data_IF_048144901236
#
_entry.id   IF_048144901236
#
_cell.length_a   1.000
_cell.length_b   1.000
_cell.length_c   1.000
_cell.angle_alpha   90.00
_cell.angle_beta   90.00
_cell.angle_gamma   90.00
#
_symmetry.space_group_name_H-M   'P 1'
#
loop_
_entity.id
_entity.type
_entity.pdbx_description
1 polymer ?
#
# COMPACT_ATOMS: atom_id res chain seq x y z
N UNK A 1 -14.20 8.19 -22.58
CA UNK A 1 -14.05 9.65 -21.11
C UNK A 1 -12.11 9.71 -21.11
N UNK A 2 -11.50 10.54 -21.74
CA UNK A 2 -10.13 10.88 -21.71
C UNK A 2 -9.61 10.95 -20.26
N UNK A 3 -8.34 10.21 -19.92
CA UNK A 3 -7.66 10.51 -18.85
C UNK A 3 -6.56 10.71 -18.99
N UNK A 4 -6.37 12.24 -18.25
CA UNK A 4 -5.49 12.88 -18.24
C UNK A 4 -3.71 11.91 -17.89
N UNK A 5 -2.70 12.11 -18.56
CA UNK A 5 -1.50 11.43 -18.54
C UNK A 5 -1.66 9.78 -19.59
N UNK A 6 -2.66 9.69 -19.61
CA UNK A 6 -2.83 8.12 -20.31
C UNK A 6 -3.50 8.12 -21.90
N UNK A 7 -4.48 9.23 -22.12
CA UNK A 7 -5.41 9.39 -23.57
C UNK A 7 -5.66 10.76 -24.09
N UNK A 8 -4.81 12.02 -22.98
CA UNK A 8 -5.45 13.40 -23.52
C UNK A 8 -3.97 13.94 -23.92
N UNK A 9 -4.19 14.63 -25.04
CA UNK A 9 -3.34 14.56 -25.95
C UNK A 9 -2.16 15.56 -25.47
N UNK A 10 -2.79 16.31 -24.93
CA UNK A 10 -2.03 17.75 -24.48
C UNK A 10 -1.31 17.69 -22.94
N UNK A 11 -1.83 16.34 -21.94
CA UNK A 11 -1.33 16.54 -20.74
C UNK A 11 -0.49 15.72 -20.44
N UNK A 12 0.79 15.46 -19.60
CA UNK A 12 1.37 14.63 -19.43
C UNK A 12 2.81 14.88 -18.71
N UNK A 13 3.20 14.01 -17.38
CA UNK A 13 3.92 14.47 -16.66
C UNK A 13 5.63 14.48 -16.92
N UNK A 14 5.68 13.73 -17.82
CA UNK A 14 6.80 13.71 -19.03
C UNK A 14 7.40 14.88 -19.91
N UNK A 15 6.81 16.12 -19.58
CA UNK A 15 7.20 17.04 -20.54
C UNK A 15 7.31 18.58 -20.40
N UNK A 16 8.04 19.22 -20.48
CA UNK A 16 8.47 20.63 -20.02
C UNK A 16 7.21 21.67 -19.86
N UNK A 17 6.20 21.17 -20.83
CA UNK A 17 5.04 22.35 -20.53
C UNK A 17 3.54 21.41 -20.72
N UNK A 18 2.65 21.43 -20.06
CA UNK A 18 1.72 20.72 -20.45
C UNK A 18 0.36 22.05 -20.39
N UNK A 19 -0.74 21.17 -20.79
CA UNK A 19 -2.40 22.26 -20.82
C UNK A 19 -2.86 21.36 -19.88
N UNK A 20 -3.07 22.16 -18.68
CA UNK A 20 -4.40 21.60 -17.71
C UNK A 20 -5.99 21.48 -18.28
N UNK A 21 -6.90 20.90 -19.18
CA UNK A 21 -7.90 20.98 -19.08
C UNK A 21 -9.08 21.59 -17.93
N UNK A 22 -9.80 22.61 -18.25
CA UNK A 22 -10.45 23.05 -17.29
C UNK A 22 -11.10 22.13 -16.04
N UNK A 23 -11.76 20.83 -16.89
CA UNK A 23 -12.31 20.06 -16.33
C UNK A 23 -11.63 19.64 -14.93
N UNK A 24 -9.81 19.51 -15.06
CA UNK A 24 -9.13 19.24 -13.55
C UNK A 24 -9.33 20.45 -13.04
N UNK A 25 -9.47 22.00 -13.24
CA UNK A 25 -9.68 22.80 -12.84
C UNK A 25 -10.75 22.84 -11.42
N UNK A 26 -12.14 22.84 -12.51
CA UNK A 26 -13.15 22.97 -11.49
C UNK A 26 -13.45 21.65 -10.70
N UNK A 27 -12.88 20.42 -11.14
CA UNK A 27 -13.32 19.41 -10.15
C UNK A 27 -12.00 19.61 -8.90
N UNK A 28 -11.37 20.76 -8.90
CA UNK A 28 -10.50 21.14 -7.63
C UNK A 28 -9.21 19.47 -7.56
N UNK A 29 -8.78 19.62 -8.88
CA UNK A 29 -7.76 18.39 -8.94
C UNK A 29 -6.38 19.06 -8.99
N UNK A 30 -5.98 20.31 -8.51
CA UNK A 30 -5.02 21.00 -8.86
C UNK A 30 -4.75 21.82 -7.13
N UNK A 31 -3.49 21.15 -6.85
CA UNK A 31 -3.17 22.10 -5.65
C UNK A 31 -1.61 22.63 -5.16
N UNK A 32 -1.60 23.52 -4.34
CA UNK A 32 -0.45 24.30 -4.36
C UNK A 32 0.39 23.58 -3.25
N UNK A 33 1.64 23.62 -3.88
CA UNK A 33 2.86 22.64 -2.87
C UNK A 33 3.83 23.17 -2.63
N UNK A 34 3.89 23.55 -1.06
CA UNK A 34 5.08 24.45 -0.81
C UNK A 34 6.07 23.67 0.69
N UNK A 35 6.05 22.66 -0.31
CA UNK A 35 7.39 21.78 0.25
C UNK A 35 8.60 22.12 -0.90
N UNK A 36 9.92 21.82 0.23
CA UNK A 36 11.37 21.65 -0.47
C UNK A 36 11.77 21.33 -1.63
N UNK A 37 10.92 20.30 -1.95
CA UNK A 37 11.63 19.35 -3.13
C UNK A 37 10.20 19.10 -4.43
N UNK A 38 10.78 19.55 -5.55
CA UNK A 38 8.98 19.00 -6.32
C UNK A 38 9.40 17.54 -6.71
N UNK A 39 10.56 16.64 -6.27
CA UNK A 39 10.06 15.20 -6.41
C UNK A 39 9.64 14.57 -5.20
N UNK A 40 9.58 15.25 -4.36
CA UNK A 40 7.94 14.58 -3.47
C UNK A 40 7.03 14.97 -3.72
N UNK A 41 6.69 16.28 -4.32
CA UNK A 41 5.60 16.51 -4.67
C UNK A 41 4.86 15.30 -5.87
N UNK A 42 6.01 14.72 -6.60
CA UNK A 42 5.82 14.52 -7.61
C UNK A 42 5.14 12.20 -7.12
N UNK A 43 5.88 11.97 -6.27
CA UNK A 43 5.43 11.10 -5.56
C UNK A 43 4.02 10.97 -4.64
N UNK A 44 3.29 12.45 -4.81
CA UNK A 44 1.98 12.18 -4.03
C UNK A 44 1.04 11.48 -4.72
N UNK A 45 0.85 11.04 -6.09
CA UNK A 45 -0.04 10.20 -6.58
C UNK A 45 -0.10 8.93 -6.00
N UNK A 46 1.70 8.18 -6.33
CA UNK A 46 1.56 6.93 -5.65
C UNK A 46 1.67 6.32 -4.22
N UNK A 47 1.99 7.74 -3.51
CA UNK A 47 1.47 7.42 -1.93
C UNK A 47 0.21 7.67 -1.66
N UNK A 48 -0.54 8.42 -2.41
CA UNK A 48 -2.01 8.35 -2.47
C UNK A 48 -2.48 7.66 -2.84
N UNK A 49 -2.08 6.19 -3.45
CA UNK A 49 -2.66 4.75 -3.77
C UNK A 49 -2.51 3.94 -2.73
N UNK A 50 -1.18 3.84 -1.87
CA UNK A 50 -1.02 3.08 -0.47
C UNK A 50 -2.03 3.99 0.70
N UNK A 51 -2.43 5.33 0.40
CA UNK A 51 -3.47 5.88 1.26
C UNK A 51 -4.50 5.57 0.90
N UNK A 52 -5.13 5.34 -0.31
CA UNK A 52 -6.48 4.33 -1.00
C UNK A 52 -6.57 3.09 -0.14
N UNK A 53 -5.10 2.46 -0.25
CA UNK A 53 -5.36 1.53 0.03
C UNK A 53 -5.55 1.04 1.19
N UNK A 54 -5.41 1.37 2.32
CA UNK A 54 -5.40 1.91 4.22
C UNK A 54 -6.87 1.93 4.35
N UNK A 55 -7.84 3.13 3.46
CA UNK A 55 -8.55 3.91 4.20
C UNK A 55 -9.77 2.88 3.09
N UNK A 56 -9.65 1.83 2.09
CA UNK A 56 -10.77 1.49 1.38
C UNK A 56 -10.72 -0.06 2.31
N UNK A 57 -10.03 -0.23 2.79
CA UNK A 57 -10.16 -1.40 4.15
C UNK A 57 -11.23 -1.19 4.80
N UNK A 58 -11.84 -2.59 5.09
CA UNK A 58 -12.92 -2.01 6.24
C UNK A 58 -13.13 -3.40 7.40
N UNK A 59 -13.48 -3.31 8.50
CA UNK A 59 -13.82 -4.08 9.49
C UNK A 59 -15.13 -3.96 10.18
N UNK A 60 -15.38 -4.77 10.65
CA UNK A 60 -17.15 -5.23 10.98
C UNK A 60 -17.06 -5.46 12.37
N UNK A 61 -17.59 -4.15 13.22
CA UNK A 61 -18.21 -4.80 14.67
C UNK A 61 -18.63 -6.02 15.17
N UNK A 62 -18.24 -6.82 15.70
CA UNK A 62 -19.07 -8.11 16.35
C UNK A 62 -20.21 -7.79 16.60
N UNK A 63 -21.52 -8.64 16.36
CA UNK A 63 -22.80 -8.39 16.40
C UNK A 63 -23.61 -7.52 15.39
N UNK A 64 -22.56 -6.41 15.08
CA UNK A 64 -23.07 -5.47 13.80
C UNK A 64 -22.83 -5.67 12.29
N UNK A 65 -23.66 -5.30 11.60
CA UNK A 65 -23.50 -4.87 10.44
C UNK A 65 -22.74 -3.44 9.88
N UNK A 66 -22.50 -2.92 10.75
CA UNK A 66 -21.91 -1.33 10.49
C UNK A 66 -20.16 -1.90 9.97
N UNK A 67 -19.72 -1.23 8.80
CA UNK A 67 -18.36 -1.42 8.15
C UNK A 67 -17.75 -0.16 8.69
N UNK A 68 -16.44 -0.15 9.78
CA UNK A 68 -15.60 0.69 10.12
C UNK A 68 -14.49 0.93 8.77
N UNK A 69 -14.48 1.92 8.34
CA UNK A 69 -13.62 2.01 7.11
C UNK A 69 -12.13 2.21 7.76
N UNK A 70 -11.21 1.66 7.05
CA UNK A 70 -9.66 1.96 7.42
C UNK A 70 -9.24 0.47 8.01
N UNK A 71 -7.66 0.21 8.28
CA UNK A 71 -7.52 -0.84 8.72
C UNK A 71 -7.21 -0.36 10.22
N UNK A 72 -7.55 -1.73 10.74
CA UNK A 72 -7.87 -2.34 12.48
C UNK A 72 -6.76 -1.59 13.04
N UNK A 73 -7.33 -0.69 14.17
CA UNK A 73 -6.35 -0.39 15.16
C UNK A 73 -5.94 -1.40 15.87
N UNK A 74 -5.03 -1.48 16.02
CA UNK A 74 -3.91 -2.07 16.80
C UNK A 74 -3.70 -3.64 16.65
N UNK A 75 -4.66 -3.76 15.38
CA UNK A 75 -4.04 -5.20 14.39
C UNK A 75 -2.92 -5.22 13.95
N UNK A 76 -2.69 -6.49 13.57
CA UNK A 76 -1.43 -6.94 12.60
C UNK A 76 -1.61 -6.73 11.10
N UNK A 77 -0.39 -6.00 10.31
CA UNK A 77 -0.91 -5.82 8.88
C UNK A 77 -0.08 -7.13 8.34
N UNK A 78 -0.11 -7.46 6.95
CA UNK A 78 1.06 -8.19 6.58
C UNK A 78 0.87 -7.60 4.77
N UNK A 79 2.07 -7.24 4.41
CA UNK A 79 1.95 -6.63 3.27
C UNK A 79 3.08 -7.76 2.18
N UNK A 80 2.29 -8.24 1.08
CA UNK A 80 3.71 -9.40 0.56
C UNK A 80 3.70 -8.59 -0.77
N UNK A 81 5.10 -9.08 -0.87
CA UNK A 81 5.92 -8.20 -1.85
C UNK A 81 6.02 -7.00 -1.80
N UNK A 82 6.27 -6.56 -0.68
CA UNK A 82 6.07 -5.44 -0.04
C UNK A 82 7.66 -4.34 0.33
N UNK A 83 8.74 -5.03 -0.51
CA UNK A 83 9.67 -4.60 -0.10
C UNK A 83 10.27 -3.81 -1.85
N UNK A 84 9.30 -3.78 -2.35
CA UNK A 84 9.52 -2.72 -3.72
C UNK A 84 8.79 -0.94 -3.46
N UNK A 85 8.49 -0.05 -4.44
CA UNK A 85 8.15 0.90 -3.84
C UNK A 85 6.80 1.44 -3.83
N UNK A 86 6.23 0.78 -4.17
CA UNK A 86 4.57 0.89 -3.11
C UNK A 86 4.41 0.33 -1.85
N UNK A 87 5.13 -0.96 -1.69
CA UNK A 87 4.86 -1.67 -0.75
C UNK A 87 5.97 -0.44 0.45
N UNK A 88 6.65 -0.13 0.29
CA UNK A 88 7.43 1.03 1.09
C UNK A 88 7.02 2.02 1.29
N UNK A 89 6.24 2.71 0.04
CA UNK A 89 5.09 3.83 0.67
C UNK A 89 4.07 3.08 1.77
N UNK A 90 3.04 2.12 1.30
CA UNK A 90 2.49 1.74 2.67
C UNK A 90 2.99 1.67 4.03
N UNK A 91 4.77 1.09 3.90
CA UNK A 91 4.91 0.93 5.32
C UNK A 91 4.96 2.11 5.74
N UNK A 92 5.17 3.20 5.19
CA UNK A 92 5.54 4.59 5.86
C UNK A 92 4.44 5.28 6.28
N UNK A 93 3.86 4.90 5.82
CA UNK A 93 1.73 5.49 6.12
C UNK A 93 1.77 4.74 7.15
N UNK A 94 2.00 3.31 7.44
CA UNK A 94 1.10 2.57 8.15
C UNK A 94 1.57 3.09 9.72
N UNK A 95 3.25 3.55 9.36
CA UNK A 95 3.41 4.00 10.75
C UNK A 95 3.19 5.79 11.41
N UNK A 96 2.84 6.30 10.28
CA UNK A 96 2.53 7.58 10.22
C UNK A 96 0.88 7.81 10.57
N UNK A 97 -0.17 6.36 10.38
CA UNK A 97 -1.18 6.56 10.31
C UNK A 97 -1.85 6.40 11.71
N UNK A 98 -3.08 7.28 11.74
CA UNK A 98 -3.73 7.73 13.62
C UNK A 98 -4.13 6.31 14.25
N UNK A 99 -4.66 5.26 13.51
CA UNK A 99 -5.10 3.86 13.42
C UNK A 99 -3.56 3.21 13.52
N UNK A 100 -3.01 3.25 14.41
CA UNK A 100 -1.52 2.42 14.55
C UNK A 100 -1.72 1.31 14.80
N UNK A 101 -1.32 0.44 13.94
CA UNK A 101 -1.01 -1.38 13.82
C UNK A 101 -0.18 -1.45 15.02
N UNK A 102 -0.44 -2.67 15.96
CA UNK A 102 0.60 -3.15 16.68
C UNK A 102 1.43 -3.49 15.68
N UNK A 103 1.31 -4.36 14.77
CA UNK A 103 2.71 -4.94 13.92
C UNK A 103 2.37 -4.68 11.97
N UNK A 104 3.40 -4.42 11.90
CA UNK A 104 3.65 -4.20 10.48
C UNK A 104 4.74 -6.00 9.57
N UNK A 105 3.72 -6.46 9.03
CA UNK A 105 5.05 -7.59 8.37
C UNK A 105 5.18 -7.65 6.94
N UNK A 106 6.30 -7.22 6.31
CA UNK A 106 6.60 -6.88 5.02
C UNK A 106 7.65 -8.13 4.01
N UNK A 107 7.03 -8.67 3.66
CA UNK A 107 7.43 -10.27 2.81
C UNK A 107 7.87 -9.89 1.29
N UNK A 108 8.95 -10.23 1.16
CA UNK A 108 9.91 -10.49 -0.45
C UNK A 108 10.75 -11.74 -0.70
N UNK A 109 10.81 -11.53 -1.43
CA UNK A 109 11.73 -13.25 -1.58
C UNK A 109 12.94 -13.03 -2.60
N UNK A 110 13.23 -11.43 -2.63
CA UNK A 110 14.47 -10.94 -2.92
C UNK A 110 15.20 -10.51 -1.74
N UNK A 111 16.72 -10.72 -1.44
CA UNK A 111 17.74 -10.64 -0.04
C UNK A 111 17.84 -8.79 -0.65
N UNK A 112 18.43 -8.64 -1.38
CA UNK A 112 19.00 -7.09 -1.58
C UNK A 112 18.06 -6.34 -1.40
N UNK A 113 16.55 -6.21 -1.74
CA UNK A 113 14.90 -5.59 -1.40
C UNK A 113 15.39 -5.64 -0.48
N UNK A 114 15.09 -6.37 0.41
CA UNK A 114 15.05 -6.69 2.38
C UNK A 114 15.88 -5.82 2.45
N UNK A 115 16.91 -5.86 1.84
CA UNK A 115 18.48 -5.06 2.45
C UNK A 115 17.72 -3.14 2.44
N UNK A 116 18.03 -2.81 1.34
CA UNK A 116 17.02 -1.94 0.99
C UNK A 116 16.33 -1.27 1.73
N UNK A 117 15.00 -2.24 1.74
CA UNK A 117 14.16 -1.41 2.69
C UNK A 117 14.18 -1.70 4.50
N UNK A 118 15.23 -2.33 4.79
CA UNK A 118 15.39 -1.89 6.35
C UNK A 118 16.43 -1.10 6.26
N UNK A 119 17.14 -0.22 5.22
CA UNK A 119 18.00 0.60 5.58
C UNK A 119 17.01 2.45 4.92
N UNK A 120 15.97 1.89 4.52
CA UNK A 120 15.00 2.64 3.96
C UNK A 120 14.08 3.43 5.01
N UNK A 121 13.48 1.93 5.96
CA UNK A 121 12.21 2.08 6.92
C UNK A 121 13.24 1.39 7.77
N UNK A 122 13.86 1.92 8.73
CA UNK A 122 14.56 1.41 10.25
C UNK A 122 13.66 0.27 11.17
N UNK A 123 13.94 -0.92 11.31
CA UNK A 123 13.11 -1.45 12.41
C UNK A 123 13.00 -0.82 13.71
N UNK A 124 14.51 0.02 14.04
CA UNK A 124 14.44 1.07 15.46
C UNK A 124 13.35 2.23 14.78
N UNK A 125 13.37 2.90 14.10
CA UNK A 125 12.18 4.08 13.48
C UNK A 125 10.77 3.59 13.73
N UNK A 126 10.28 2.41 13.27
CA UNK A 126 9.23 1.99 13.96
C UNK A 126 9.09 1.39 14.94
N UNK A 127 9.91 1.06 16.05
CA UNK A 127 9.76 0.73 17.10
C UNK A 127 9.65 2.09 17.96
N UNK A 128 10.39 3.31 17.69
CA UNK A 128 9.90 4.85 18.36
C UNK A 128 8.28 5.21 18.05
N UNK A 129 7.98 4.65 17.00
CA UNK A 129 6.82 4.78 16.21
C UNK A 129 5.91 4.34 17.12
N UNK A 130 5.92 3.11 17.77
CA UNK A 130 5.37 2.31 18.84
C UNK A 130 4.77 1.09 18.09
N UNK A 131 5.36 0.71 16.39
CA UNK A 131 5.15 -0.47 15.75
C UNK A 131 6.01 -1.53 15.89
N UNK A 132 5.77 -2.78 15.78
CA UNK A 132 6.67 -3.95 15.60
C UNK A 132 6.45 -4.10 14.54
N UNK A 133 8.07 -4.04 13.34
CA UNK A 133 7.91 -4.13 12.00
C UNK A 133 8.51 -5.20 11.99
N UNK A 134 9.21 -6.21 11.24
CA UNK A 134 9.46 -7.30 10.59
C UNK A 134 9.59 -7.28 9.06
N UNK A 135 10.96 -7.82 8.16
CA UNK A 135 10.85 -8.01 6.87
C UNK A 135 11.70 -9.40 7.17
N UNK A 136 10.76 -9.90 5.95
CA UNK A 136 10.72 -11.63 5.75
C UNK A 136 11.08 -12.23 4.77
N UNK A 137 11.85 -13.22 4.53
CA UNK A 137 12.33 -13.23 3.40
C UNK A 137 11.60 -14.62 3.65
N UNK A 138 10.55 -15.09 2.09
CA UNK A 138 9.75 -15.97 2.15
C UNK A 138 9.60 -17.01 1.24
N UNK A 139 11.32 -16.88 -0.13
CA UNK A 139 11.83 -17.36 -1.12
C UNK A 139 12.18 -18.81 -0.75
N UNK A 140 12.47 -19.25 0.36
CA UNK A 140 13.41 -20.53 0.55
C UNK A 140 12.31 -20.79 2.05
N UNK A 141 11.51 -20.64 2.09
CA UNK A 141 10.82 -21.03 3.33
C UNK A 141 9.48 -22.62 3.25
N UNK A 142 9.82 -23.74 3.87
CA UNK A 142 9.35 -24.82 3.35
C UNK A 142 7.86 -24.52 3.41
N UNK A 143 7.25 -23.85 5.00
CA UNK A 143 5.83 -23.68 4.96
C UNK A 143 5.93 -21.71 5.31
N UNK A 144 5.62 -20.88 4.55
CA UNK A 144 5.66 -19.29 4.58
C UNK A 144 4.58 -19.58 5.35
N UNK A 145 3.05 -20.29 5.38
CA UNK A 145 2.32 -19.75 5.76
C UNK A 145 2.17 -20.06 7.41
N UNK A 146 2.52 -20.84 7.81
CA UNK A 146 3.13 -21.75 9.31
C UNK A 146 4.14 -20.55 9.96
N UNK A 147 5.26 -20.22 9.01
CA UNK A 147 6.04 -19.03 9.46
C UNK A 147 5.34 -17.96 10.35
N UNK A 148 4.79 -16.92 8.59
CA UNK A 148 4.08 -15.62 9.35
C UNK A 148 3.19 -15.76 10.32
N UNK A 149 2.47 -16.92 9.94
CA UNK A 149 1.27 -17.09 11.57
C UNK A 149 2.09 -17.03 12.84
N UNK A 150 3.32 -17.40 12.89
CA UNK A 150 3.97 -18.03 14.46
C UNK A 150 4.20 -16.39 14.53
N UNK A 151 4.83 -15.37 13.92
CA UNK A 151 4.47 -14.32 14.12
C UNK A 151 3.61 -13.35 14.63
N UNK A 152 2.32 -13.72 14.46
CA UNK A 152 1.05 -13.02 15.33
C UNK A 152 0.87 -13.90 15.93
N UNK A 153 1.33 -14.97 17.00
CA UNK A 153 0.80 -16.13 17.79
C UNK A 153 -0.23 -16.77 16.99
N UNK A 154 -0.68 -17.32 15.97
CA UNK A 154 -0.98 -17.62 15.15
C UNK A 154 -2.62 -17.30 15.24
N UNK A 155 -2.75 -15.64 15.64
CA UNK A 155 -3.98 -14.77 15.07
C UNK A 155 -4.37 -14.57 14.00
N UNK A 156 -2.99 -14.39 13.00
CA UNK A 156 -3.10 -14.20 12.15
C UNK A 156 -3.20 -12.65 11.73
N UNK A 157 -3.50 -12.29 10.31
CA UNK A 157 -3.50 -10.66 9.71
C UNK A 157 -4.79 -10.41 10.01
N UNK A 158 -4.91 -8.79 10.58
CA UNK A 158 -6.29 -7.99 10.44
C UNK A 158 -6.48 -7.54 9.24
N UNK A 159 -5.08 -7.01 8.38
CA UNK A 159 -5.01 -6.64 7.13
C UNK A 159 -4.01 -7.49 6.35
N UNK A 160 -4.04 -7.58 5.29
CA UNK A 160 -3.20 -8.03 4.25
C UNK A 160 -3.15 -7.54 2.98
N UNK A 161 -2.17 -6.99 2.68
CA UNK A 161 -2.09 -6.47 1.17
C UNK A 161 -1.33 -6.83 0.46
N UNK A 162 -1.42 -7.21 -0.77
CA UNK A 162 -0.73 -8.12 -1.80
C UNK A 162 -0.66 -7.05 -2.74
N UNK A 163 0.94 -7.16 -2.78
CA UNK A 163 1.80 -5.57 -4.03
C UNK A 163 2.17 -6.62 -5.23
N UNK A 164 2.08 -7.90 -4.94
CA UNK A 164 2.72 -8.40 -6.09
C UNK A 164 1.82 -9.40 -7.20
N UNK A 165 1.22 -8.94 -8.03
CA UNK A 165 0.43 -10.26 -9.46
C UNK A 165 0.80 -11.10 -9.08
N UNK A 166 0.99 -12.13 -8.78
CA UNK A 166 1.69 -13.54 -8.58
C UNK A 166 -0.43 -14.60 -7.47
N UNK A 167 -0.09 -15.10 -8.42
CA UNK A 167 -1.52 -16.07 -7.93
C UNK A 167 -1.25 -16.66 -6.64
N UNK A 168 0.19 -17.28 -6.47
CA UNK A 168 0.00 -18.36 -4.77
C UNK A 168 1.08 -16.85 -4.05
N UNK A 169 0.78 -15.58 -4.18
CA UNK A 169 0.78 -14.41 -3.33
C UNK A 169 -0.33 -14.23 -2.59
N UNK A 170 -1.33 -14.00 -3.62
CA UNK A 170 -2.93 -13.49 -3.14
C UNK A 170 -3.33 -14.77 -2.34
N UNK A 171 -3.56 -16.54 -2.94
CA UNK A 171 -3.35 -17.13 -1.95
C UNK A 171 -2.80 -17.22 -0.55
N UNK A 172 -1.69 -17.28 -0.51
CA UNK A 172 -0.91 -17.02 0.73
C UNK A 172 -1.49 -15.95 1.78
N UNK A 173 -1.65 -14.97 1.18
CA UNK A 173 -2.66 -14.04 1.59
C UNK A 173 -3.98 -13.85 2.33
N UNK A 174 -4.79 -14.78 1.21
CA UNK A 174 -5.67 -15.14 2.14
C UNK A 174 -6.00 -16.27 3.31
N UNK A 175 -4.81 -17.01 3.06
CA UNK A 175 -4.72 -18.23 4.17
C UNK A 175 -3.98 -17.50 5.64
N UNK A 176 -3.79 -16.55 5.44
CA UNK A 176 -3.36 -15.59 6.33
C UNK A 176 -4.03 -14.72 7.24
N UNK A 177 -5.09 -14.33 7.13
CA UNK A 177 -6.43 -13.80 7.57
C UNK A 177 -6.79 -14.35 8.64
N UNK A 178 -7.02 -13.08 9.67
CA UNK A 178 -7.56 -13.14 10.94
C UNK A 178 -9.21 -13.24 10.58
N UNK A 179 -9.55 -13.50 12.28
CA UNK A 179 -11.04 -13.38 12.29
C UNK A 179 -11.72 -11.70 12.09
N UNK A 180 -12.60 -11.73 11.04
CA UNK A 180 -12.83 -10.22 10.22
C UNK A 180 -11.64 -9.74 9.63
N UNK A 181 -10.83 -10.77 9.05
CA UNK A 181 -9.45 -9.80 8.20
C UNK A 181 -9.90 -9.24 6.97
N UNK A 182 -9.50 -8.71 6.37
CA UNK A 182 -9.64 -8.04 5.24
C UNK A 182 -7.89 -7.97 4.31
N UNK A 183 -8.27 -8.58 2.99
CA UNK A 183 -7.56 -8.32 2.27
C UNK A 183 -7.88 -7.66 1.09
N UNK A 184 -6.68 -6.54 1.06
CA UNK A 184 -6.72 -5.40 -0.22
C UNK A 184 -5.49 -6.60 -1.51
N UNK A 185 -6.37 -6.45 -2.62
CA UNK A 185 -5.90 -7.35 -3.36
C UNK A 185 -5.28 -6.14 -4.32
N UNK A 186 -4.12 -5.08 -4.03
CA UNK A 186 -3.63 -3.43 -4.32
C UNK A 186 -2.48 -3.92 -5.90
N UNK A 187 -2.53 -5.22 -6.29
CA UNK A 187 -1.45 -5.21 -6.81
C UNK A 187 -2.37 -5.08 -8.59
N UNK A 188 -1.91 -4.57 -9.85
CA UNK A 188 -2.62 -4.61 -10.97
C UNK A 188 -1.98 -5.72 -12.26
N UNK A 189 -2.85 -6.66 -12.20
CA UNK A 189 -1.83 -8.31 -12.85
C UNK A 189 -2.80 -6.61 -14.57
N UNK A 190 -1.91 -7.49 -15.88
CA UNK A 190 -1.97 -7.12 -16.97
C UNK A 190 -2.80 -8.09 -17.64
N UNK A 191 -3.10 -9.52 -17.35
CA UNK A 191 -3.99 -10.30 -17.65
C UNK A 191 -5.22 -10.51 -16.92
N UNK A 192 -5.90 -9.82 -17.93
CA UNK A 192 -7.40 -9.81 -17.38
C UNK A 192 -7.87 -11.28 -17.13
N UNK A 193 -7.60 -11.68 -17.60
CA UNK A 193 -8.02 -13.50 -16.77
C UNK A 193 -7.26 -13.78 -15.69
N UNK A 194 -6.21 -13.37 -14.79
CA UNK A 194 -5.66 -13.21 -13.60
C UNK A 194 -7.00 -13.77 -12.74
N UNK A 195 -7.14 -14.80 -12.20
CA UNK A 195 -7.89 -15.13 -11.25
C UNK A 195 -6.82 -16.30 -9.86
N UNK A 196 -7.38 -16.48 -8.64
CA UNK A 196 -6.86 -17.18 -7.38
C UNK A 196 -7.82 -17.66 -7.02
N UNK A 197 -7.48 -18.54 -5.97
CA UNK A 197 -8.21 -19.50 -5.49
C UNK A 197 -8.03 -19.02 -3.82
N UNK A 198 -9.90 -18.70 -3.54
CA UNK A 198 -10.15 -18.37 -2.18
C UNK A 198 -11.03 -19.04 -1.52
N UNK A 199 -10.50 -19.40 0.07
CA UNK A 199 -11.07 -19.91 0.79
C UNK A 199 -12.37 -19.47 1.48
N UNK A 200 -13.53 -20.01 0.73
CA UNK A 200 -14.86 -19.56 0.70
C UNK A 200 -15.75 -19.89 2.51
N UNK A 201 -14.54 -20.86 3.32
CA UNK A 201 -15.54 -21.10 4.40
C UNK A 201 -14.99 -20.21 5.22
N UNK A 202 -13.69 -20.16 5.49
CA UNK A 202 -13.82 -18.66 5.70
C UNK A 202 -14.14 -16.80 5.71
N UNK A 203 -14.28 -16.84 4.72
CA UNK A 203 -15.20 -15.52 4.13
C UNK A 203 -16.51 -15.99 5.29
N UNK A 204 -16.91 -17.54 5.11
CA UNK A 204 -18.23 -17.62 5.63
C UNK A 204 -18.57 -17.46 7.14
N UNK A 205 -17.67 -18.19 8.11
CA UNK A 205 -17.53 -18.16 9.17
C UNK A 205 -16.41 -17.53 10.16
N UNK A 206 -15.48 -17.12 9.27
CA UNK A 206 -14.17 -16.02 10.03
C UNK A 206 -14.71 -14.65 9.49
N UNK A 207 -15.26 -14.37 8.73
CA UNK A 207 -15.69 -13.00 8.16
C UNK A 207 -15.09 -12.35 7.41
N UNK A 208 -13.72 -12.95 6.81
CA UNK A 208 -12.93 -12.52 5.72
C UNK A 208 -13.42 -12.12 4.82
N UNK A 209 -12.33 -10.91 4.21
CA UNK A 209 -13.20 -10.25 3.04
C UNK A 209 -11.80 -10.09 1.94
N UNK A 210 -12.34 -10.00 0.93
CA UNK A 210 -11.11 -9.61 -0.10
C UNK A 210 -11.74 -8.44 -0.91
N UNK A 211 -10.90 -7.49 -1.49
CA UNK A 211 -11.00 -6.40 -1.69
C UNK A 211 -10.52 -5.96 -2.94
N UNK A 212 -10.58 -4.81 -3.55
CA UNK A 212 -9.12 -4.26 -4.65
C UNK A 212 -9.74 -2.78 -4.63
N UNK A 213 -8.36 -2.00 -4.86
CA UNK A 213 -8.72 -0.46 -5.08
C UNK A 213 -7.89 -0.30 -6.40
N UNK A 214 -7.99 0.87 -7.35
CA UNK A 214 -7.53 1.62 -8.32
C UNK A 214 -7.14 2.88 -7.60
N UNK A 215 -6.07 2.55 -7.06
CA UNK A 215 -5.10 3.89 -7.26
C UNK A 215 -6.27 4.55 -5.59
N UNK A 216 -5.69 6.02 -5.54
CA UNK A 216 -6.19 6.95 -4.36
C UNK A 216 -7.27 7.91 -4.94
N UNK A 217 -8.38 8.71 -4.05
CA UNK A 217 -8.96 9.77 -4.49
C UNK A 217 -8.25 10.83 -4.38
N UNK A 218 -9.02 12.10 -4.42
CA UNK A 218 -8.75 13.35 -4.47
C UNK A 218 -8.00 13.88 -2.84
N UNK A 219 -8.32 12.73 -1.67
CA UNK A 219 -8.50 13.20 -0.52
C UNK A 219 -7.28 12.79 0.05
N UNK A 220 -6.94 11.74 -0.47
CA UNK A 220 -5.80 10.53 -0.39
C UNK A 220 -4.62 11.04 -0.82
N UNK A 221 -5.08 11.89 -2.24
CA UNK A 221 -3.86 12.78 -2.16
C UNK A 221 -3.35 14.11 -1.93
N UNK A 222 -4.63 14.76 -1.23
CA UNK A 222 -4.13 16.11 -0.56
C UNK A 222 -3.57 15.46 0.60
N UNK A 223 -3.78 14.48 1.23
CA UNK A 223 -3.42 13.59 2.52
C UNK A 223 -1.80 13.09 2.15
N UNK A 224 -1.99 12.80 1.26
CA UNK A 224 -0.30 12.67 0.51
C UNK A 224 0.79 13.66 1.04
N UNK A 225 0.67 14.48 0.22
CA UNK A 225 1.08 16.19 0.10
C UNK A 225 0.98 16.60 1.88
N UNK A 226 -0.01 16.84 2.37
CA UNK A 226 0.17 17.50 3.71
C UNK A 226 1.23 16.90 4.65
N UNK A 227 1.41 15.53 4.39
CA UNK A 227 1.70 14.69 5.17
C UNK A 227 3.40 14.27 4.87
N UNK A 228 3.45 14.54 3.68
CA UNK A 228 5.25 15.02 2.87
C UNK A 228 5.66 16.20 3.60
N UNK A 229 5.16 17.07 3.25
CA UNK A 229 5.32 18.32 3.64
C UNK A 229 5.41 18.38 5.09
N UNK A 230 4.76 18.29 5.76
CA UNK A 230 5.01 17.82 7.69
C UNK A 230 5.88 17.28 7.83
N UNK A 231 6.65 16.30 7.36
CA UNK A 231 7.78 15.00 7.15
C UNK A 231 7.18 14.22 8.27
N UNK A 232 5.62 13.71 8.33
CA UNK A 232 5.02 12.71 9.23
C UNK A 232 5.51 11.41 7.99
N UNK A 233 4.85 11.51 7.05
CA UNK A 233 5.61 10.08 5.82
C UNK A 233 6.82 10.75 5.14
N UNK A 234 7.70 9.30 4.70
CA UNK A 234 8.76 9.61 3.84
C UNK A 234 8.39 9.11 2.43
N UNK A 235 7.92 10.05 1.79
CA UNK A 235 7.93 9.50 0.37
C UNK A 235 9.00 9.30 -0.65
N UNK A 236 10.22 9.22 -0.09
CA UNK A 236 11.31 9.15 -0.92
C UNK A 236 11.59 7.99 -0.98
N UNK A 237 10.92 6.77 0.41
CA UNK A 237 11.17 5.41 0.36
C UNK A 237 11.21 4.73 -1.07
N UNK A 238 10.14 5.38 -1.66
CA UNK A 238 9.70 5.23 -3.24
C UNK A 238 10.51 5.20 -4.05
N UNK A 239 11.65 6.05 -4.03
CA UNK A 239 12.29 6.64 -5.09
C UNK A 239 13.78 5.25 -5.21
N UNK A 240 13.95 4.81 -6.23
CA UNK A 240 14.82 4.29 -6.93
C UNK A 240 15.54 4.36 -7.68
N UNK A 241 15.27 5.17 -8.23
CA UNK A 241 16.28 5.94 -9.66
C UNK A 241 15.88 7.39 -9.69
N UNK A 242 16.97 8.00 -10.71
CA UNK A 242 16.62 9.66 -10.73
C UNK A 242 17.30 10.12 -11.49
N UNK A 243 16.37 10.57 -12.38
CA UNK A 243 16.90 11.05 -13.77
C UNK A 243 16.45 12.32 -14.44
N UNK A 244 17.09 12.89 -15.20
CA UNK A 244 15.96 14.47 -15.98
C UNK A 244 15.33 13.62 -16.97
N UNK A 245 14.49 14.81 -17.53
CA UNK A 245 13.33 14.21 -18.89
C UNK A 245 13.80 13.45 -19.89
N UNK A 246 15.10 13.72 -20.51
CA UNK A 246 15.58 12.82 -21.45
C UNK A 246 15.90 11.50 -21.12
N UNK A 247 15.91 10.87 -19.72
CA UNK A 247 16.48 9.52 -18.75
C UNK A 247 15.00 8.75 -19.03
N UNK A 248 13.86 9.06 -19.62
CA UNK A 248 12.56 8.78 -19.79
C UNK A 248 12.36 7.46 -20.95
N UNK A 249 12.96 7.38 -21.79
CA UNK A 249 13.40 6.23 -22.80
C UNK A 249 13.64 5.25 -22.47
#
# INVERSE_FOLDING_TARGET
MESPGYSYEFFGGAATYCIFPNDVIEKGCIWEYDGDSYFEASLGEPMSCCIGGYHSNYHVEHLSYEHKMGTLPGGNILILGGCGPMGLGAVSYGLAFENKPKRIVVTDINDDRIARAKEMVPVSEAKEKGVELHYVNTANMEDPVAALKAITEGIGYSDVFVYAPIKSVAEMGNKLLAVDGCMNFFAGPTDTQFSASMNLYDCHYARTKIMGSTGGNTDDMKEAIEKSVKGEINSAVMVTHVGGVDSIV
#
